data_IF_346258138599
#
_entry.id   IF_346258138599
#
_cell.length_a   1.000
_cell.length_b   1.000
_cell.length_c   1.000
_cell.angle_alpha   90.00
_cell.angle_beta   90.00
_cell.angle_gamma   90.00
#
_symmetry.space_group_name_H-M   'P 1'
#
loop_
_entity.id
_entity.type
_entity.pdbx_description
1 polymer ?
#
# COMPACT_ATOMS: atom_id res chain seq x y z
N UNK A 1 1.50 -2.43 12.60
CA UNK A 1 1.29 -1.81 11.30
C UNK A 1 2.48 -0.96 11.01
N UNK A 2 3.32 -1.96 9.86
CA UNK A 2 4.52 -1.54 9.54
C UNK A 2 4.07 -0.69 8.85
N UNK A 3 4.72 0.48 8.75
CA UNK A 3 4.65 1.71 7.48
C UNK A 3 5.77 1.07 6.82
N UNK A 4 5.22 1.54 5.50
CA UNK A 4 5.86 0.33 4.58
C UNK A 4 6.58 2.01 3.62
N UNK A 5 6.05 2.96 3.09
CA UNK A 5 6.46 4.23 2.34
C UNK A 5 5.13 5.41 3.17
N UNK A 6 6.30 6.39 2.68
CA UNK A 6 5.83 8.04 2.86
C UNK A 6 5.65 8.41 1.21
N UNK A 7 4.90 9.15 0.92
CA UNK A 7 5.25 10.25 -0.31
C UNK A 7 4.08 11.50 0.05
N UNK A 8 4.62 12.65 -0.21
CA UNK A 8 3.87 13.92 0.02
C UNK A 8 2.44 13.86 0.68
N UNK A 9 2.55 13.54 2.04
CA UNK A 9 1.14 13.55 2.85
C UNK A 9 0.86 11.70 3.09
N UNK A 10 0.85 10.89 1.71
CA UNK A 10 0.24 9.59 1.82
C UNK A 10 1.39 8.55 2.27
N UNK A 11 0.99 7.78 3.31
CA UNK A 11 0.99 6.95 4.14
C UNK A 11 1.04 5.28 3.88
N UNK A 12 1.61 4.74 3.48
CA UNK A 12 1.73 3.26 3.10
C UNK A 12 1.96 2.28 3.84
N UNK A 13 0.85 1.50 4.12
CA UNK A 13 1.52 0.54 5.30
C UNK A 13 0.04 -0.91 5.14
N UNK A 14 1.10 -2.29 6.19
CA UNK A 14 0.10 -3.05 6.19
C UNK A 14 -0.52 -3.39 7.44
N UNK A 15 -1.74 -4.11 7.68
CA UNK A 15 -2.23 -4.23 9.09
C UNK A 15 -1.54 -5.86 9.28
N UNK A 16 -0.87 -6.04 10.68
CA UNK A 16 -0.07 -6.95 10.84
C UNK A 16 -1.30 -8.19 11.15
N UNK A 17 -2.44 -8.04 10.97
CA UNK A 17 -3.47 -9.27 11.22
C UNK A 17 -3.95 -9.43 9.89
N UNK A 18 -3.80 -8.75 8.81
CA UNK A 18 -4.21 -8.88 7.99
C UNK A 18 -3.30 -8.80 6.58
N UNK A 19 -3.25 -10.28 5.92
CA UNK A 19 -1.95 -10.49 5.40
C UNK A 19 -2.51 -10.71 3.53
N UNK A 20 -3.90 -11.52 3.27
CA UNK A 20 -3.31 -12.36 2.46
C UNK A 20 -5.32 -11.92 1.68
N UNK A 21 -5.68 -11.82 0.76
CA UNK A 21 -4.66 -11.68 -0.38
C UNK A 21 -3.81 -10.06 0.21
N UNK A 22 -2.43 -9.99 -0.86
CA UNK A 22 -1.64 -8.72 -0.80
C UNK A 22 -2.50 -7.90 -0.68
N UNK A 23 -2.48 -6.82 -0.01
CA UNK A 23 -2.87 -5.70 0.11
C UNK A 23 -2.13 -4.71 0.65
N UNK A 24 -2.11 -2.84 0.62
CA UNK A 24 -1.97 -1.69 0.90
C UNK A 24 -3.14 -0.97 1.63
N UNK A 25 -2.59 -0.34 2.80
CA UNK A 25 -3.57 0.77 3.48
C UNK A 25 -2.39 1.96 3.10
N UNK A 26 -3.42 2.83 2.68
CA UNK A 26 -3.59 3.90 2.53
C UNK A 26 -3.75 5.26 3.42
N UNK A 27 -3.35 5.91 4.17
CA UNK A 27 -3.93 7.33 4.49
C UNK A 27 -3.40 8.50 3.84
N UNK A 28 -4.23 9.33 3.84
CA UNK A 28 -3.75 11.14 3.51
C UNK A 28 -5.03 11.39 4.09
N UNK A 29 -4.08 12.72 5.01
CA UNK A 29 -5.16 13.23 5.82
C UNK A 29 -6.09 12.34 7.23
N UNK A 30 -7.20 11.99 7.19
CA UNK A 30 -7.89 11.09 8.24
C UNK A 30 -9.28 10.15 7.44
N UNK A 31 -8.82 10.52 5.87
CA UNK A 31 -9.00 9.33 4.68
C UNK A 31 -8.38 7.97 4.58
N UNK A 32 -8.90 7.16 4.50
CA UNK A 32 -8.50 5.99 3.99
C UNK A 32 -8.70 4.87 3.03
N UNK A 33 -7.79 4.72 2.22
CA UNK A 33 -8.41 2.76 1.32
C UNK A 33 -7.47 2.25 1.14
N UNK A 34 -7.84 1.02 0.99
CA UNK A 34 -7.20 -0.38 0.68
C UNK A 34 -7.28 -0.49 -0.50
N UNK A 35 -5.36 -1.25 -0.71
CA UNK A 35 -5.51 -1.38 -2.33
C UNK A 35 -5.39 -2.86 -2.47
N UNK A 36 -6.12 -3.37 -2.95
CA UNK A 36 -5.78 -5.08 -3.25
C UNK A 36 -4.74 -5.20 -4.76
N UNK A 37 -3.67 -5.92 -4.33
CA UNK A 37 -2.47 -6.09 -4.91
C UNK A 37 -2.90 -7.66 -6.02
N UNK A 38 -3.37 -7.54 -7.63
CA UNK A 38 -3.73 -8.86 -8.16
C UNK A 38 -2.39 -9.33 -8.69
N UNK A 39 -1.62 -10.14 -8.63
CA UNK A 39 -0.29 -10.73 -8.74
C UNK A 39 -0.82 -11.98 -9.43
N UNK A 40 0.31 -11.98 -10.91
CA UNK A 40 0.06 -13.06 -11.78
C UNK A 40 1.18 -13.33 -12.23
N UNK A 41 2.04 -14.71 -12.09
CA UNK A 41 3.16 -14.94 -12.32
C UNK A 41 4.64 -13.86 -12.18
N UNK A 42 4.26 -13.26 -10.98
CA UNK A 42 5.16 -12.33 -10.51
C UNK A 42 5.15 -11.03 -10.88
N UNK A 43 3.86 -10.67 -11.84
CA UNK A 43 3.98 -9.34 -12.33
C UNK A 43 2.93 -8.76 -11.68
N UNK A 44 2.31 -7.44 -11.46
CA UNK A 44 1.09 -7.37 -11.04
C UNK A 44 0.41 -6.44 -12.24
N UNK A 45 -0.70 -7.43 -12.09
CA UNK A 45 -2.16 -7.43 -13.26
C UNK A 45 -2.81 -6.11 -12.99
N UNK A 46 -3.69 -5.85 -11.86
CA UNK A 46 -4.25 -5.18 -11.24
C UNK A 46 -4.40 -4.83 -9.97
N UNK A 47 -4.98 -3.44 -9.41
CA UNK A 47 -5.17 -3.08 -8.76
C UNK A 47 -6.24 -2.30 -8.42
N UNK A 48 -6.90 -3.27 -6.92
CA UNK A 48 -8.57 -3.11 -6.67
C UNK A 48 -8.61 -2.07 -5.68
N UNK A 49 -9.74 -1.13 -5.49
CA UNK A 49 -9.34 -0.46 -4.27
C UNK A 49 -10.83 -0.91 -3.58
N UNK A 50 -10.71 -0.67 -2.46
CA UNK A 50 -11.85 -1.01 -1.48
C UNK A 50 -11.90 0.33 -0.03
N UNK A 51 -13.28 0.10 0.45
CA UNK A 51 -13.37 1.02 1.33
C UNK A 51 -13.28 0.35 2.79
N UNK A 52 -12.83 0.86 3.78
CA UNK A 52 -12.89 0.26 4.77
C UNK A 52 -14.24 0.92 5.90
N UNK A 53 -14.93 0.00 5.68
CA UNK A 53 -16.67 -0.15 6.78
C UNK A 53 -16.11 0.86 8.20
N UNK A 54 -16.76 2.30 8.11
CA UNK A 54 -16.72 3.24 9.01
C UNK A 54 -15.37 4.45 8.78
N UNK A 55 -14.62 4.39 7.68
CA UNK A 55 -13.94 5.26 7.60
C UNK A 55 -13.97 5.57 6.35
N UNK A 56 -13.80 7.31 6.52
CA UNK A 56 -13.68 8.36 5.03
C UNK A 56 -12.87 7.35 3.75
N UNK A 57 -13.16 7.09 3.02
CA UNK A 57 -12.32 6.07 1.65
C UNK A 57 -11.28 8.10 1.07
N UNK A 58 -10.59 7.79 0.84
CA UNK A 58 -9.82 8.80 0.18
C UNK A 58 -10.52 9.07 -1.02
N UNK A 59 -10.45 10.58 -1.69
CA UNK A 59 -10.95 11.22 -2.66
C UNK A 59 -10.30 10.65 -3.92
N UNK A 60 -11.05 10.09 -5.17
CA UNK A 60 -10.99 9.99 -6.36
C UNK A 60 -9.53 10.33 -6.84
N UNK A 61 -8.98 11.24 -6.64
CA UNK A 61 -7.52 12.27 -6.92
C UNK A 61 -6.88 11.54 -6.29
N UNK A 62 -6.94 11.01 -4.86
CA UNK A 62 -5.91 10.77 -4.10
C UNK A 62 -5.63 9.19 -3.98
N UNK A 63 -6.84 8.56 -4.76
CA UNK A 63 -7.06 7.08 -4.82
C UNK A 63 -6.12 6.98 -6.39
N UNK A 64 -5.64 7.70 -7.05
CA UNK A 64 -5.79 7.56 -8.40
C UNK A 64 -3.98 8.00 -8.39
N UNK A 65 -3.46 8.66 -7.10
CA UNK A 65 -2.18 9.16 -6.83
C UNK A 65 -1.73 7.79 -5.96
N UNK A 66 -2.18 7.38 -5.18
CA UNK A 66 -1.79 6.18 -4.45
C UNK A 66 -1.62 4.96 -5.54
N UNK A 67 -3.00 5.05 -6.39
CA UNK A 67 -2.58 3.77 -7.51
C UNK A 67 -1.59 3.61 -8.12
N UNK A 68 -1.24 4.98 -8.90
CA UNK A 68 -0.05 5.38 -9.38
C UNK A 68 1.46 5.13 -8.49
N UNK A 69 0.99 5.11 -7.10
CA UNK A 69 2.76 5.33 -6.60
C UNK A 69 2.49 3.72 -6.32
N UNK A 70 1.39 2.56 -6.12
CA UNK A 70 1.47 1.19 -5.59
C UNK A 70 2.19 0.47 -7.06
N UNK A 71 1.59 0.72 -8.38
CA UNK A 71 1.89 0.25 -9.59
C UNK A 71 3.42 0.57 -9.49
N UNK A 72 4.25 1.90 -9.38
CA UNK A 72 5.70 2.38 -9.85
C UNK A 72 6.04 1.38 -8.77
N UNK A 73 5.76 1.01 -7.95
CA UNK A 73 6.55 0.69 -6.93
C UNK A 73 6.21 -0.58 -6.13
N UNK A 74 5.44 -1.93 -6.78
CA UNK A 74 4.92 -2.83 -6.07
C UNK A 74 5.52 -3.67 -6.13
N UNK A 75 6.96 -3.89 -6.78
CA UNK A 75 7.77 -5.03 -6.54
C UNK A 75 8.53 -4.56 -5.38
N UNK A 76 9.03 -3.59 -4.66
CA UNK A 76 9.14 -2.93 -3.02
C UNK A 76 8.03 -2.83 -2.54
N UNK A 77 7.02 -3.17 -2.37
CA UNK A 77 6.11 -2.93 -1.13
C UNK A 77 5.84 -4.98 -1.38
N UNK A 78 5.66 -5.87 -2.30
CA UNK A 78 6.06 -7.14 -2.32
C UNK A 78 7.32 -7.35 -1.69
N UNK A 79 8.43 -7.17 -1.83
CA UNK A 79 9.82 -7.05 -0.87
C UNK A 79 9.68 -7.12 0.48
N UNK A 80 8.71 -5.68 0.85
CA UNK A 80 8.62 -5.05 2.20
C UNK A 80 7.47 -6.34 2.56
N UNK A 81 6.56 -6.92 1.84
CA UNK A 81 5.06 -7.51 2.70
C UNK A 81 5.87 -8.78 2.99
N UNK A 82 6.71 -9.67 2.17
CA UNK A 82 7.32 -11.25 2.11
C UNK A 82 8.26 -10.79 3.37
N UNK A 83 9.18 -9.57 3.62
CA UNK A 83 10.08 -9.68 4.66
C UNK A 83 9.40 -9.66 5.81
N UNK A 84 8.25 -9.18 6.11
CA UNK A 84 6.94 -8.76 6.92
C UNK A 84 7.10 -10.09 7.48
N UNK A 85 5.38 -10.29 6.40
CA UNK A 85 4.89 -11.45 7.22
C UNK A 85 5.57 -13.11 6.72
N UNK A 86 6.44 -13.16 5.89
CA UNK A 86 6.66 -14.57 5.68
C UNK A 86 8.45 -14.67 6.07
N UNK A 87 9.02 -13.58 6.43
CA UNK A 87 10.81 -13.57 6.90
C UNK A 87 10.80 -13.07 8.87
N UNK A 88 9.42 -12.85 9.11
CA UNK A 88 9.10 -12.04 10.24
C UNK A 88 10.49 -10.77 10.12
N UNK A 89 10.38 -10.32 9.52
CA UNK A 89 11.67 -9.37 9.76
C UNK A 89 10.97 -7.58 9.96
N UNK A 90 11.44 -6.91 10.85
CA UNK A 90 11.47 -5.72 10.83
C UNK A 90 11.44 -4.73 9.72
N UNK A 91 10.36 -4.83 9.06
CA UNK A 91 10.54 -3.38 7.94
C UNK A 91 10.40 -2.32 8.14
N UNK A 92 11.61 -1.44 7.37
CA UNK A 92 11.83 0.11 7.53
C UNK A 92 10.96 0.82 6.73
N UNK A 93 10.39 1.93 7.11
CA UNK A 93 10.02 2.69 6.28
C UNK A 93 10.48 3.36 5.04
N UNK A 94 10.30 3.50 3.70
CA UNK A 94 11.04 4.40 2.82
C UNK A 94 10.46 6.10 2.76
N UNK A 95 10.93 6.72 2.66
CA UNK A 95 10.64 8.17 2.35
C UNK A 95 11.44 8.36 1.06
N UNK A 96 9.59 8.41 0.14
CA UNK A 96 10.07 9.29 -1.93
C UNK A 96 9.63 10.59 -1.51
N UNK A 97 10.53 11.22 -1.91
CA UNK A 97 10.63 12.81 -2.28
C UNK A 97 10.86 13.71 -3.38
N UNK A 98 10.76 13.01 -4.28
CA UNK A 98 10.83 12.89 -5.45
C UNK A 98 9.43 12.92 -6.39
N UNK A 99 9.03 13.71 -6.77
CA UNK A 99 7.61 13.58 -7.48
C UNK A 99 7.45 11.86 -8.65
N UNK A 100 6.39 11.72 -8.61
CA UNK A 100 6.23 10.46 -9.32
C UNK A 100 5.77 10.36 -11.14
#
# INVERSE_FOLDING_TARGET
>A
MPKIFEYFGFIFYFYSNEHEPVHVHVIHGDQESIFDLIMLDGELTEVNVRVKKGVEPLPEKDQRTAEAFIQKYHKNIIDKWVKFFVMKQRVRTTIIRKKL
#
